data_IF_410940222724
#
_entry.id   IF_410940222724
#
_cell.length_a   1.000
_cell.length_b   1.000
_cell.length_c   1.000
_cell.angle_alpha   90.00
_cell.angle_beta   90.00
_cell.angle_gamma   90.00
#
_symmetry.space_group_name_H-M   'P 1'
#
loop_
_entity.id
_entity.type
_entity.pdbx_description
1 polymer ?
#
# COMPACT_ATOMS: atom_id res chain seq x y z
N UNK A 1 34.26 -35.67 1.49
CA UNK A 1 34.97 -35.24 -0.24
C UNK A 1 33.76 -35.08 -1.26
N UNK A 2 34.00 -33.96 -2.27
CA UNK A 2 34.07 -32.73 -1.82
C UNK A 2 32.92 -31.77 -2.05
N UNK A 3 32.77 -30.17 -1.92
CA UNK A 3 32.17 -29.76 -1.89
C UNK A 3 31.98 -29.05 -3.49
N UNK A 4 31.22 -29.27 -4.03
CA UNK A 4 30.73 -28.80 -5.19
C UNK A 4 31.49 -26.94 -5.23
N UNK A 5 32.39 -26.60 -6.01
CA UNK A 5 32.70 -25.05 -6.40
C UNK A 5 31.68 -24.25 -6.97
N UNK A 6 31.06 -23.29 -6.90
CA UNK A 6 30.40 -22.17 -7.23
C UNK A 6 31.72 -21.51 -8.23
N UNK A 7 31.29 -21.58 -9.43
CA UNK A 7 32.14 -20.62 -10.27
C UNK A 7 31.46 -18.95 -9.72
N UNK A 8 32.26 -18.61 -9.03
CA UNK A 8 32.63 -17.10 -8.90
C UNK A 8 32.98 -16.74 -10.14
N UNK A 9 32.76 -15.27 -10.70
CA UNK A 9 32.49 -14.43 -11.66
C UNK A 9 31.43 -14.68 -12.94
N UNK A 10 31.00 -14.01 -12.97
CA UNK A 10 29.95 -13.56 -14.09
C UNK A 10 28.76 -12.78 -14.13
N UNK A 11 28.31 -11.95 -13.13
CA UNK A 11 27.27 -11.08 -12.33
C UNK A 11 27.86 -9.60 -12.43
N UNK A 12 28.73 -9.07 -12.70
CA UNK A 12 29.06 -7.78 -12.47
C UNK A 12 28.61 -7.08 -14.31
N UNK A 13 28.16 -7.85 -15.19
CA UNK A 13 27.87 -7.39 -16.71
C UNK A 13 26.19 -7.13 -16.58
N UNK A 14 25.28 -7.81 -15.75
CA UNK A 14 23.95 -7.75 -16.06
C UNK A 14 23.35 -6.62 -15.33
N UNK A 15 24.17 -6.05 -14.83
CA UNK A 15 23.52 -5.30 -13.61
C UNK A 15 23.62 -3.73 -14.57
N UNK A 16 24.66 -3.72 -15.25
CA UNK A 16 24.71 -1.98 -16.09
C UNK A 16 24.31 -1.45 -16.89
N UNK A 17 23.27 -2.56 -17.77
CA UNK A 17 22.68 -2.60 -18.68
C UNK A 17 20.82 -2.55 -18.83
N UNK A 18 20.68 -2.80 -17.80
CA UNK A 18 19.20 -2.22 -17.49
C UNK A 18 18.47 -0.97 -16.52
N UNK A 19 19.77 -0.17 -16.24
CA UNK A 19 19.91 1.06 -15.08
C UNK A 19 20.01 2.71 -16.38
N UNK A 20 19.76 2.52 -17.69
CA UNK A 20 20.68 3.44 -18.68
C UNK A 20 19.55 3.88 -19.51
N UNK A 21 18.24 3.70 -19.02
CA UNK A 21 16.41 4.48 -19.69
C UNK A 21 15.36 4.68 -18.68
N UNK A 22 15.57 4.43 -17.31
CA UNK A 22 15.17 5.15 -15.87
C UNK A 22 15.70 6.19 -15.21
N UNK A 23 16.49 6.82 -16.16
CA UNK A 23 16.63 8.30 -15.76
C UNK A 23 16.05 9.49 -15.21
N UNK A 24 15.71 9.31 -14.14
CA UNK A 24 14.81 10.28 -13.66
C UNK A 24 14.72 10.06 -12.23
N UNK A 25 13.72 8.92 -11.57
CA UNK A 25 13.06 8.93 -10.25
C UNK A 25 13.66 8.20 -9.23
N UNK A 26 14.72 7.08 -9.64
CA UNK A 26 14.75 6.24 -7.96
C UNK A 26 16.05 6.32 -7.73
N UNK A 27 17.06 7.14 -8.16
CA UNK A 27 18.24 7.51 -7.07
C UNK A 27 18.62 8.76 -7.36
N UNK A 28 18.50 9.84 -7.19
CA UNK A 28 18.57 10.95 -7.00
C UNK A 28 19.96 11.14 -5.77
N UNK A 29 21.09 11.21 -5.66
CA UNK A 29 22.08 11.64 -4.62
C UNK A 29 22.01 13.16 -4.58
N UNK A 30 20.92 13.52 -3.46
CA UNK A 30 20.88 14.86 -2.66
C UNK A 30 19.70 15.86 -2.73
N UNK A 31 19.42 15.15 -1.13
CA UNK A 31 18.08 15.53 -0.26
C UNK A 31 16.93 15.13 -0.76
N UNK A 32 15.81 15.22 0.30
CA UNK A 32 14.52 15.00 0.33
C UNK A 32 14.18 16.20 -0.61
N UNK A 33 13.32 16.16 -1.75
CA UNK A 33 12.88 17.60 -2.22
C UNK A 33 11.98 18.15 -1.46
N UNK A 34 11.99 19.59 -0.88
CA UNK A 34 10.59 20.20 -0.06
C UNK A 34 9.46 19.09 -0.13
N UNK A 35 9.40 18.98 1.18
CA UNK A 35 8.11 18.14 1.57
C UNK A 35 6.89 18.97 0.97
N UNK A 36 6.09 17.99 -0.22
CA UNK A 36 5.04 18.71 -0.12
C UNK A 36 4.27 18.48 1.04
N UNK A 37 3.50 19.99 1.61
CA UNK A 37 2.78 19.89 2.60
C UNK A 37 1.88 18.85 2.46
N UNK A 38 1.29 18.29 3.77
CA UNK A 38 0.24 17.38 3.56
C UNK A 38 -1.57 17.38 3.59
N UNK A 39 -1.40 17.48 2.11
CA UNK A 39 -2.73 18.55 1.60
C UNK A 39 -2.43 20.34 2.02
N UNK A 40 -2.53 21.02 1.23
CA UNK A 40 -2.64 22.44 1.69
C UNK A 40 -4.26 22.58 2.29
N UNK A 41 -4.90 22.92 3.78
CA UNK A 41 -5.74 23.31 3.93
C UNK A 41 -6.75 23.77 2.95
N UNK A 42 -6.40 24.33 1.79
CA UNK A 42 -7.20 25.27 1.04
C UNK A 42 -7.44 24.43 0.52
N UNK A 43 -7.15 22.97 -0.32
CA UNK A 43 -7.44 22.38 -1.44
C UNK A 43 -7.66 20.84 -0.79
N UNK A 44 -8.22 21.08 0.09
CA UNK A 44 -9.15 19.84 0.79
C UNK A 44 -10.26 19.06 -0.49
N UNK A 45 -10.02 18.14 -0.90
CA UNK A 45 -10.91 17.27 -1.72
C UNK A 45 -12.36 17.44 -0.92
N UNK A 46 -13.26 17.48 -2.16
CA UNK A 46 -14.84 17.53 -1.65
C UNK A 46 -14.78 16.40 -0.54
N UNK A 47 -15.73 16.15 0.46
CA UNK A 47 -15.80 14.48 1.04
C UNK A 47 -16.85 13.63 -0.13
N UNK A 48 -17.50 14.32 -0.99
CA UNK A 48 -18.27 13.35 -1.81
C UNK A 48 -16.42 12.39 -2.55
N UNK A 49 -15.80 13.33 -2.93
CA UNK A 49 -14.34 12.43 -3.55
C UNK A 49 -13.76 11.75 -2.67
N UNK A 50 -13.23 11.93 -1.48
CA UNK A 50 -12.95 11.42 -0.52
C UNK A 50 -13.81 9.97 0.27
N UNK A 51 -15.67 9.84 0.43
CA UNK A 51 -16.21 8.79 0.26
C UNK A 51 -16.25 7.90 -0.85
N UNK A 52 -15.99 8.33 -1.98
CA UNK A 52 -16.04 7.50 -3.22
C UNK A 52 -14.51 6.77 -3.46
N UNK A 53 -13.67 7.74 -2.69
CA UNK A 53 -11.66 6.72 -2.94
C UNK A 53 -12.41 5.56 -1.74
N UNK A 54 -13.04 6.24 -0.65
CA UNK A 54 -13.12 5.02 0.58
C UNK A 54 -13.96 3.88 0.36
N UNK A 55 -15.10 4.13 -0.57
CA UNK A 55 -15.81 3.16 -1.06
C UNK A 55 -16.80 3.09 -0.09
N UNK A 56 -17.81 4.52 0.60
CA UNK A 56 -18.20 5.14 1.77
C UNK A 56 -19.85 5.60 1.06
N UNK A 57 -20.40 5.06 0.75
CA UNK A 57 -22.31 5.58 0.99
C UNK A 57 -22.34 6.52 2.14
N UNK A 58 -22.27 8.15 1.99
CA UNK A 58 -23.06 8.83 2.78
C UNK A 58 -23.63 9.41 2.60
N UNK A 59 -24.93 9.31 3.73
CA UNK A 59 -25.89 10.38 3.80
C UNK A 59 -25.90 11.70 3.73
N UNK A 60 -26.36 12.96 3.62
CA UNK A 60 -26.58 14.10 3.29
C UNK A 60 -26.06 14.65 4.53
N UNK A 61 -26.98 14.51 5.55
CA UNK A 61 -26.29 14.91 6.90
C UNK A 61 -24.76 14.20 7.27
N UNK A 62 -24.70 13.27 7.03
CA UNK A 62 -23.42 12.80 7.71
C UNK A 62 -21.74 13.38 6.58
N UNK A 63 -22.59 14.02 5.60
CA UNK A 63 -21.47 14.97 4.47
C UNK A 63 -21.52 16.30 5.16
N UNK A 64 -22.00 17.03 5.63
CA UNK A 64 -22.39 18.05 6.10
C UNK A 64 -21.58 17.90 7.52
N UNK A 65 -21.53 16.98 8.29
CA UNK A 65 -20.72 16.25 9.70
C UNK A 65 -19.39 16.73 9.71
N UNK A 66 -19.10 15.49 8.33
CA UNK A 66 -17.67 15.05 8.18
C UNK A 66 -17.05 15.94 7.67
N UNK A 67 -17.54 17.19 6.76
CA UNK A 67 -17.22 18.26 5.99
C UNK A 67 -16.63 19.26 7.04
N UNK A 68 -17.31 19.28 8.32
CA UNK A 68 -16.92 20.32 8.82
C UNK A 68 -15.85 19.43 10.19
N UNK A 69 -15.89 18.56 10.56
CA UNK A 69 -15.59 17.70 11.71
C UNK A 69 -13.85 17.60 10.64
N UNK A 70 -13.90 16.71 9.44
CA UNK A 70 -12.05 16.59 9.11
C UNK A 70 -11.31 17.98 8.81
N UNK A 71 -12.05 18.82 8.61
CA UNK A 71 -10.76 19.75 8.83
C UNK A 71 -10.39 20.55 10.01
N UNK A 72 -11.30 20.39 11.28
CA UNK A 72 -10.93 20.70 12.65
C UNK A 72 -9.84 19.29 13.27
N UNK A 73 -9.58 18.30 12.58
CA UNK A 73 -9.03 16.86 12.78
C UNK A 73 -7.90 17.54 11.85
N UNK A 74 -7.71 17.97 10.47
CA UNK A 74 -6.39 18.03 10.53
C UNK A 74 -5.32 19.04 10.58
N UNK A 75 -6.70 19.95 10.75
CA UNK A 75 -6.07 21.68 11.70
C UNK A 75 -5.38 20.95 12.90
N UNK A 76 -6.18 20.15 13.55
CA UNK A 76 -4.68 19.41 14.97
C UNK A 76 -3.65 18.95 14.48
N UNK A 77 -3.72 18.13 13.43
CA UNK A 77 -2.58 17.58 12.95
C UNK A 77 -1.46 18.69 12.23
N UNK A 78 -1.68 20.17 12.21
CA UNK A 78 -0.28 20.71 11.84
C UNK A 78 0.49 21.35 12.99
N UNK A 79 -0.14 20.83 14.59
CA UNK A 79 1.11 20.98 15.45
C UNK A 79 2.18 19.82 15.66
N UNK A 80 2.02 19.12 14.74
CA UNK A 80 3.71 18.00 14.05
C UNK A 80 4.49 18.84 13.88
N UNK A 81 3.77 20.14 12.86
CA UNK A 81 4.84 20.61 11.70
C UNK A 81 5.73 21.91 12.86
N UNK A 82 5.37 22.25 14.14
CA UNK A 82 6.16 22.18 15.65
C UNK A 82 7.40 21.78 15.54
N UNK A 83 7.41 21.04 15.52
CA UNK A 83 8.64 19.73 15.63
C UNK A 83 9.82 19.52 14.73
N UNK A 84 10.68 20.27 15.04
CA UNK A 84 11.79 20.28 13.73
C UNK A 84 12.16 18.71 13.44
N UNK A 85 12.15 17.66 12.48
CA UNK A 85 12.85 16.82 12.04
C UNK A 85 13.63 17.08 10.82
N UNK A 86 14.42 17.76 10.68
CA UNK A 86 15.26 17.81 9.91
C UNK A 86 16.50 16.84 9.97
N UNK A 87 16.84 15.63 9.15
CA UNK A 87 17.99 15.40 9.26
C UNK A 87 17.29 13.70 10.49
N UNK A 88 16.48 13.54 10.71
CA UNK A 88 15.32 12.39 10.97
C UNK A 88 15.13 11.21 10.14
N UNK A 89 15.70 10.01 9.82
CA UNK A 89 14.97 9.13 9.13
C UNK A 89 13.79 9.07 9.44
N UNK A 90 12.77 8.90 8.64
CA UNK A 90 11.68 8.01 8.78
C UNK A 90 11.20 6.94 9.40
N UNK A 91 11.12 6.53 10.35
CA UNK A 91 10.95 4.87 10.76
C UNK A 91 9.67 3.99 10.59
N UNK A 92 9.55 3.42 9.76
CA UNK A 92 8.25 2.84 9.18
C UNK A 92 7.91 1.54 10.47
N UNK A 93 8.80 1.33 11.31
CA UNK A 93 8.56 0.11 12.13
C UNK A 93 9.06 0.25 13.64
N UNK A 94 8.37 0.55 14.69
CA UNK A 94 8.77 0.82 16.18
C UNK A 94 10.46 0.20 15.69
N UNK A 95 10.78 -1.43 15.63
CA UNK A 95 11.60 -2.31 15.77
C UNK A 95 12.45 -2.32 13.70
N UNK A 96 13.54 -2.93 14.50
CA UNK A 96 14.40 -2.73 13.16
C UNK A 96 14.16 -4.57 12.51
N UNK A 97 13.08 -4.19 11.56
CA UNK A 97 12.95 -5.42 10.46
C UNK A 97 14.04 -6.08 10.22
N UNK A 98 14.35 -7.08 10.16
CA UNK A 98 15.22 -7.82 8.66
C UNK A 98 14.25 -8.51 7.55
N UNK A 99 14.51 -8.47 6.33
CA UNK A 99 14.02 -9.28 5.26
C UNK A 99 13.38 -10.50 5.44
N UNK A 100 12.08 -10.76 6.13
CA UNK A 100 11.38 -12.27 6.07
C UNK A 100 10.82 -13.21 5.02
N UNK A 101 11.85 -13.76 4.15
CA UNK A 101 11.64 -14.55 3.13
C UNK A 101 11.05 -16.00 3.58
N UNK A 102 9.85 -16.08 2.53
CA UNK A 102 9.24 -17.54 3.14
C UNK A 102 9.63 -18.93 1.56
N UNK A 103 9.76 -19.81 2.09
CA UNK A 103 10.54 -20.72 1.18
C UNK A 103 9.68 -20.86 0.22
N UNK A 104 10.41 -21.04 -1.23
CA UNK A 104 9.80 -21.25 -2.47
C UNK A 104 9.36 -22.67 -2.80
N UNK A 105 8.34 -23.08 -1.53
CA UNK A 105 7.95 -24.47 -1.76
C UNK A 105 6.59 -24.29 -1.85
N UNK A 106 5.90 -25.30 -2.25
CA UNK A 106 4.32 -25.59 -1.87
C UNK A 106 3.90 -25.10 -0.72
N UNK A 107 2.71 -24.79 -0.12
CA UNK A 107 2.37 -24.91 1.33
C UNK A 107 2.11 -26.28 1.48
N UNK A 108 1.84 -26.73 2.43
CA UNK A 108 1.20 -28.21 3.59
C UNK A 108 -0.18 -27.33 4.46
N UNK A 109 -0.93 -28.68 4.66
CA UNK A 109 -2.10 -28.63 5.72
C UNK A 109 -1.76 -27.72 7.09
N UNK A 110 -0.90 -28.31 7.35
CA UNK A 110 -0.10 -27.67 8.49
C UNK A 110 0.54 -26.36 8.38
N UNK A 111 0.50 -25.76 7.49
CA UNK A 111 1.23 -24.44 7.56
C UNK A 111 0.14 -22.93 7.87
N UNK A 112 -1.07 -23.79 7.94
CA UNK A 112 -2.57 -22.71 7.99
C UNK A 112 -3.26 -22.57 6.47
N UNK A 113 -3.12 -23.19 5.64
CA UNK A 113 -3.64 -23.56 4.64
C UNK A 113 -4.78 -24.34 4.60
N UNK A 114 -6.48 -23.12 4.55
CA UNK A 114 -7.91 -23.49 4.70
C UNK A 114 -7.20 -24.44 3.38
N UNK A 115 -8.33 -25.84 3.68
CA UNK A 115 -8.17 -26.85 2.27
C UNK A 115 -9.68 -27.41 2.17
N UNK A 116 -10.20 -27.45 0.95
CA UNK A 116 -11.64 -27.66 0.83
C UNK A 116 -12.71 -26.48 0.34
N UNK A 117 -13.27 -26.67 -0.65
CA UNK A 117 -14.31 -25.86 -1.00
C UNK A 117 -15.04 -24.70 -0.25
N UNK A 118 -15.39 -26.03 0.68
CA UNK A 118 -16.48 -25.83 1.21
C UNK A 118 -15.40 -24.50 2.75
N UNK A 119 -14.89 -24.57 3.25
CA UNK A 119 -13.94 -24.13 4.44
C UNK A 119 -13.57 -22.68 3.73
N UNK A 120 -13.30 -22.88 2.74
CA UNK A 120 -12.46 -21.58 1.65
C UNK A 120 -14.07 -20.55 1.76
N UNK A 121 -15.37 -21.19 1.31
CA UNK A 121 -16.48 -20.89 1.05
C UNK A 121 -17.45 -20.23 2.23
N UNK A 122 -17.21 -20.71 3.14
CA UNK A 122 -17.88 -20.46 4.49
C UNK A 122 -18.68 -19.27 5.25
N UNK A 123 -17.87 -17.95 4.69
CA UNK A 123 -17.61 -16.57 4.91
C UNK A 123 -18.77 -16.11 3.94
N UNK A 124 -18.70 -16.68 2.77
CA UNK A 124 -18.91 -15.96 1.62
C UNK A 124 -20.50 -15.73 1.45
N UNK A 125 -20.75 -14.52 1.37
CA UNK A 125 -22.55 -13.89 1.12
C UNK A 125 -23.07 -14.89 0.20
N UNK A 126 -22.81 -14.82 -1.20
CA UNK A 126 -23.21 -15.90 -2.27
C UNK A 126 -22.04 -15.98 -2.85
N UNK A 127 -22.56 -17.47 -3.27
CA UNK A 127 -21.38 -18.63 -4.08
C UNK A 127 -22.29 -19.27 -4.83
N UNK A 128 -21.76 -20.13 -5.86
CA UNK A 128 -22.26 -21.10 -7.34
C UNK A 128 -21.03 -21.85 -7.54
N UNK A 129 -21.32 -23.05 -7.59
CA UNK A 129 -20.29 -23.61 -8.20
C UNK A 129 -18.80 -23.60 -7.80
N UNK A 130 -18.57 -22.90 -6.75
CA UNK A 130 -16.84 -22.50 -6.62
C UNK A 130 -16.45 -21.40 -6.50
N UNK A 131 -17.45 -20.23 -6.56
CA UNK A 131 -17.21 -18.92 -7.35
C UNK A 131 -18.33 -18.21 -6.59
N UNK A 132 -16.88 -16.89 -5.84
CA UNK A 132 -17.82 -15.88 -5.32
C UNK A 132 -18.57 -15.29 -6.25
N UNK A 133 -19.78 -15.09 -6.15
CA UNK A 133 -20.99 -14.07 -6.80
C UNK A 133 -21.17 -12.94 -6.31
N UNK A 134 -20.31 -12.28 -7.60
CA UNK A 134 -20.32 -10.59 -6.92
C UNK A 134 -21.06 -9.74 -8.50
N UNK A 135 -21.64 -9.21 -8.12
CA UNK A 135 -22.52 -7.98 -9.33
C UNK A 135 -21.33 -7.71 -10.72
N UNK A 136 -21.80 -7.67 -12.23
CA UNK A 136 -20.90 -7.64 -13.19
C UNK A 136 -20.20 -5.76 -13.20
N UNK A 137 -19.01 -6.48 -13.43
CA UNK A 137 -17.62 -5.51 -13.76
C UNK A 137 -17.85 -4.69 -15.12
N UNK A 138 -19.05 -3.91 -15.41
CA UNK A 138 -19.31 -3.44 -16.54
C UNK A 138 -18.66 -1.90 -16.33
N UNK A 139 -17.79 -1.43 -17.97
CA UNK A 139 -17.26 -0.60 -17.33
C UNK A 139 -17.77 0.64 -16.92
N UNK A 140 -17.23 1.66 -16.47
CA UNK A 140 -18.67 2.63 -15.50
C UNK A 140 -18.83 3.74 -15.95
N UNK A 141 -20.33 3.94 -16.12
CA UNK A 141 -21.02 5.74 -15.69
C UNK A 141 -21.66 5.34 -14.88
N UNK A 142 -21.61 5.32 -13.18
CA UNK A 142 -22.55 5.16 -12.30
C UNK A 142 -22.40 3.68 -11.43
N UNK A 143 -21.67 4.02 -10.41
CA UNK A 143 -21.14 3.16 -9.62
C UNK A 143 -20.84 4.01 -8.10
#
# INVERSE_FOLDING_TARGET
MPRNPHPKLEAALCFAMIFRSFSGWIFRPGGLGPRRPVVDKAELPPIEKLARLARLELDPGEKERLGTQLPRILAYFEKLSEVDTEGVEASPYAMALKDRFREDRPADPGDGMLRGQDLVEQNAPAKEDGYYLVPPVMGGEEA
#
